data_IF_507607353922
#
_entry.id   IF_507607353922
#
_cell.length_a   1.000
_cell.length_b   1.000
_cell.length_c   1.000
_cell.angle_alpha   90.00
_cell.angle_beta   90.00
_cell.angle_gamma   90.00
#
_symmetry.space_group_name_H-M   'P 1'
#
loop_
_entity.id
_entity.type
_entity.pdbx_description
1 polymer ?
#
# COMPACT_ATOMS: atom_id res chain seq x y z
N UNK A 1 -59.77 3.14 10.52
CA UNK A 1 -58.57 3.03 11.67
C UNK A 1 -57.64 3.92 10.95
N UNK A 2 -57.24 5.42 11.36
CA UNK A 2 -56.34 5.91 11.00
C UNK A 2 -54.76 5.59 11.77
N UNK A 3 -53.76 5.94 10.89
CA UNK A 3 -52.71 4.78 11.84
C UNK A 3 -51.57 6.55 12.01
N UNK A 4 -51.64 6.46 13.09
CA UNK A 4 -50.39 7.74 13.82
C UNK A 4 -49.51 8.04 13.12
N UNK A 5 -48.42 8.54 12.82
CA UNK A 5 -47.46 8.17 12.14
C UNK A 5 -46.17 9.04 13.31
N UNK A 6 -45.83 8.18 13.81
CA UNK A 6 -44.61 8.56 15.22
C UNK A 6 -43.71 9.57 14.31
N UNK A 7 -43.81 10.37 14.81
CA UNK A 7 -42.15 11.61 14.38
C UNK A 7 -40.90 10.54 15.53
N UNK A 8 -39.85 10.74 14.65
CA UNK A 8 -38.37 10.37 15.12
C UNK A 8 -37.84 11.80 15.50
N UNK A 9 -38.30 11.92 16.64
CA UNK A 9 -37.19 13.60 17.22
C UNK A 9 -36.07 13.04 17.67
N UNK A 10 -35.15 12.33 16.60
CA UNK A 10 -33.39 12.15 17.50
C UNK A 10 -32.60 13.29 17.10
N UNK A 11 -33.17 14.64 17.18
CA UNK A 11 -32.50 15.40 17.45
C UNK A 11 -31.19 15.48 18.76
N UNK A 12 -30.20 15.38 18.52
CA UNK A 12 -29.32 15.17 19.46
C UNK A 12 -29.06 16.82 19.78
N UNK A 13 -28.82 16.92 21.20
CA UNK A 13 -29.25 18.18 22.25
C UNK A 13 -27.94 18.60 21.32
N UNK A 14 -27.54 20.47 21.37
CA UNK A 14 -26.08 21.31 21.28
C UNK A 14 -25.32 20.15 21.76
N UNK A 15 -24.53 20.18 22.00
CA UNK A 15 -22.99 19.90 22.85
C UNK A 15 -22.41 21.22 23.92
N UNK A 16 -22.36 20.67 24.88
CA UNK A 16 -22.07 21.60 26.25
C UNK A 16 -21.04 22.61 25.40
N UNK A 17 -21.00 24.19 26.06
CA UNK A 17 -20.39 24.79 25.74
C UNK A 17 -18.86 24.60 25.48
N UNK A 18 -17.71 24.43 24.80
CA UNK A 18 -16.30 24.54 25.02
C UNK A 18 -15.83 25.48 25.78
N UNK A 19 -14.88 24.92 26.95
CA UNK A 19 -13.98 25.86 28.17
C UNK A 19 -13.50 26.89 27.06
N UNK A 20 -12.91 27.76 27.69
CA UNK A 20 -12.17 28.59 26.73
C UNK A 20 -10.56 28.07 27.09
N UNK A 21 -9.62 27.38 26.18
CA UNK A 21 -8.67 26.73 26.26
C UNK A 21 -7.54 27.94 25.84
N UNK A 22 -6.55 28.28 27.04
CA UNK A 22 -5.10 29.33 26.43
C UNK A 22 -4.63 28.35 25.28
N UNK A 23 -4.36 29.66 24.60
CA UNK A 23 -3.43 28.87 23.16
C UNK A 23 -2.17 28.58 23.62
N UNK A 24 -2.18 27.25 23.98
CA UNK A 24 -0.32 26.69 24.35
C UNK A 24 0.06 26.86 22.48
N UNK A 25 1.56 27.24 22.18
CA UNK A 25 2.46 27.33 21.45
C UNK A 25 3.28 26.01 21.29
N UNK A 26 3.01 25.08 20.96
CA UNK A 26 3.87 23.80 20.69
C UNK A 26 5.14 23.96 20.55
N UNK A 27 6.30 24.00 21.13
CA UNK A 27 7.54 24.59 20.84
C UNK A 27 8.17 23.65 20.60
N UNK A 28 7.90 21.58 20.70
CA UNK A 28 8.32 20.67 20.60
C UNK A 28 7.20 19.88 19.24
N UNK A 29 7.76 18.97 18.88
CA UNK A 29 6.70 18.24 18.39
C UNK A 29 6.62 16.94 19.64
N UNK A 30 6.51 16.93 20.25
CA UNK A 30 6.15 15.68 21.51
C UNK A 30 4.80 17.00 22.39
N UNK A 31 5.01 18.24 22.29
CA UNK A 31 4.08 19.27 22.67
C UNK A 31 2.87 18.98 21.78
N UNK A 32 3.23 19.14 20.19
CA UNK A 32 1.96 19.36 19.63
C UNK A 32 1.25 17.94 19.03
N UNK A 33 1.76 16.79 19.62
CA UNK A 33 1.60 15.68 19.91
C UNK A 33 0.47 15.51 20.79
N UNK A 34 0.91 15.96 22.35
CA UNK A 34 0.05 15.75 23.10
C UNK A 34 -0.94 17.15 23.25
N UNK A 35 -0.85 18.20 22.57
CA UNK A 35 -2.18 18.80 22.25
C UNK A 35 -3.47 18.15 21.72
N UNK A 36 -2.80 17.78 20.64
CA UNK A 36 -3.52 16.59 19.40
C UNK A 36 -4.70 15.25 20.40
N UNK A 37 -3.72 15.29 21.13
CA UNK A 37 -4.16 14.11 21.48
C UNK A 37 -5.08 14.39 23.20
N UNK A 38 -4.73 15.74 23.72
CA UNK A 38 -5.21 16.21 24.62
C UNK A 38 -6.80 16.55 24.19
N UNK A 39 -7.07 16.92 22.77
CA UNK A 39 -8.30 17.43 22.11
C UNK A 39 -9.20 15.88 21.58
N UNK A 40 -8.29 15.20 21.56
CA UNK A 40 -8.85 13.96 20.80
C UNK A 40 -9.73 13.08 22.56
N UNK A 41 -8.96 13.05 23.06
CA UNK A 41 -9.71 12.46 24.80
C UNK A 41 -10.60 13.71 25.40
N UNK A 42 -10.61 14.57 25.18
CA UNK A 42 -12.30 15.62 25.80
C UNK A 42 -13.15 14.89 25.26
N UNK A 43 -12.91 14.02 23.99
CA UNK A 43 -14.68 13.29 23.82
C UNK A 43 -14.17 12.29 23.34
N UNK A 44 -13.73 11.25 24.64
CA UNK A 44 -13.50 10.02 24.01
C UNK A 44 -14.45 8.95 22.95
N UNK A 45 -16.08 9.42 23.37
CA UNK A 45 -17.39 8.81 23.07
C UNK A 45 -17.07 9.19 21.31
N UNK A 46 -16.31 9.98 20.67
CA UNK A 46 -16.43 10.47 19.36
C UNK A 46 -15.24 9.50 18.59
N UNK A 47 -15.74 9.24 17.77
CA UNK A 47 -14.80 8.31 17.12
C UNK A 47 -13.86 9.27 16.26
N UNK A 48 -12.55 9.15 16.23
CA UNK A 48 -11.42 9.89 15.69
C UNK A 48 -11.85 9.64 13.82
N UNK A 49 -11.50 11.37 13.49
CA UNK A 49 -11.75 11.23 12.00
C UNK A 49 -10.65 10.75 10.83
N UNK A 50 -10.24 9.61 11.05
CA UNK A 50 -9.56 8.88 10.13
C UNK A 50 -9.76 9.76 8.72
N UNK A 51 -9.03 10.26 7.78
CA UNK A 51 -9.71 10.79 6.40
C UNK A 51 -9.27 9.43 5.70
N UNK A 52 -9.98 9.10 4.51
CA UNK A 52 -10.06 7.76 3.53
C UNK A 52 -8.86 8.49 2.53
N UNK A 53 -8.81 7.49 1.62
CA UNK A 53 -7.55 7.96 0.78
C UNK A 53 -8.19 9.07 -0.15
N UNK A 54 -6.89 10.25 0.13
CA UNK A 54 -7.81 11.64 -1.45
C UNK A 54 -7.93 10.80 -2.44
N UNK A 55 -9.15 11.32 -2.88
CA UNK A 55 -9.53 10.94 -4.37
C UNK A 55 -8.71 11.50 -5.43
N UNK A 56 -8.71 10.64 -6.21
CA UNK A 56 -7.25 10.90 -7.48
C UNK A 56 -8.70 12.31 -8.34
N UNK A 57 -8.06 13.64 -8.99
CA UNK A 57 -8.98 14.34 -9.75
C UNK A 57 -9.44 13.34 -10.86
N UNK A 58 -10.78 13.60 -11.15
CA UNK A 58 -11.42 12.28 -12.71
C UNK A 58 -12.38 13.65 -13.10
N UNK A 59 -11.77 13.98 -14.52
CA UNK A 59 -12.57 14.61 -15.32
C UNK A 59 -14.07 14.34 -15.54
N UNK A 60 -14.72 15.14 -15.41
CA UNK A 60 -16.30 15.39 -15.30
C UNK A 60 -17.13 14.11 -15.98
N UNK A 61 -17.76 13.41 -16.38
CA UNK A 61 -18.56 12.65 -17.27
C UNK A 61 -19.10 14.00 -18.19
N UNK A 62 -19.19 13.87 -19.63
CA UNK A 62 -20.06 14.91 -20.28
C UNK A 62 -21.62 14.62 -20.41
N UNK A 63 -22.31 15.50 -19.80
CA UNK A 63 -23.92 15.16 -19.55
C UNK A 63 -24.24 14.63 -21.01
N UNK A 64 -25.59 13.17 -20.76
CA UNK A 64 -25.76 12.93 -22.22
C UNK A 64 -27.04 13.49 -22.92
N UNK A 65 -27.49 14.50 -22.09
CA UNK A 65 -28.40 15.57 -23.24
C UNK A 65 -27.95 16.91 -23.02
N UNK A 66 -28.09 17.29 -24.05
CA UNK A 66 -28.05 18.90 -24.20
C UNK A 66 -29.08 19.48 -24.38
N UNK A 67 -29.71 20.11 -23.36
CA UNK A 67 -31.46 20.44 -23.35
C UNK A 67 -31.25 22.03 -24.50
N UNK A 68 -30.73 22.63 -24.43
CA UNK A 68 -30.45 24.29 -24.79
C UNK A 68 -29.43 24.58 -26.07
N UNK A 69 -29.87 23.21 -27.02
CA UNK A 69 -29.42 23.43 -28.20
C UNK A 69 -30.08 24.09 -29.38
N UNK A 70 -29.86 25.36 -30.11
CA UNK A 70 -30.43 26.25 -30.76
C UNK A 70 -30.30 25.34 -32.04
N UNK A 71 -31.03 25.60 -33.21
CA UNK A 71 -31.15 25.12 -34.45
C UNK A 71 -29.42 25.27 -35.51
N UNK A 72 -29.10 24.53 -36.11
CA UNK A 72 -28.26 24.29 -36.92
C UNK A 72 -27.66 25.15 -37.79
N UNK A 73 -28.67 25.71 -38.38
CA UNK A 73 -28.57 27.50 -39.14
C UNK A 73 -28.65 27.93 -38.18
N UNK A 74 -28.86 28.35 -36.96
CA UNK A 74 -28.75 29.77 -36.15
C UNK A 74 -27.63 30.11 -36.17
N UNK A 75 -27.40 31.85 -36.14
CA UNK A 75 -26.67 32.30 -36.15
C UNK A 75 -25.61 32.35 -34.72
N UNK A 76 -24.45 32.95 -34.39
CA UNK A 76 -23.49 33.28 -33.41
C UNK A 76 -24.42 33.57 -32.23
N UNK A 77 -24.88 33.53 -31.46
CA UNK A 77 -25.51 33.50 -29.97
C UNK A 77 -24.02 34.91 -29.28
N UNK A 78 -24.78 35.52 -28.28
CA UNK A 78 -23.93 36.49 -27.70
C UNK A 78 -23.32 35.27 -26.70
N UNK A 79 -23.70 34.14 -26.01
CA UNK A 79 -23.23 33.18 -25.34
C UNK A 79 -22.44 32.45 -25.73
N UNK A 80 -22.74 32.01 -27.18
CA UNK A 80 -21.97 31.33 -28.15
C UNK A 80 -20.25 30.77 -27.67
N UNK A 81 -19.85 32.17 -27.50
CA UNK A 81 -18.41 32.00 -27.22
C UNK A 81 -18.04 31.73 -25.97
N UNK A 82 -18.75 31.90 -24.35
CA UNK A 82 -18.83 31.42 -23.50
C UNK A 82 -18.77 29.74 -23.03
N UNK A 83 -20.14 29.54 -24.48
CA UNK A 83 -20.21 27.83 -24.37
C UNK A 83 -18.85 27.10 -25.20
N UNK A 84 -17.66 27.44 -26.03
CA UNK A 84 -16.85 27.20 -26.52
C UNK A 84 -16.11 27.17 -25.11
N UNK A 85 -15.43 28.66 -24.45
CA UNK A 85 -14.79 28.66 -23.91
C UNK A 85 -14.91 27.66 -22.80
N UNK A 86 -15.70 26.97 -22.17
CA UNK A 86 -16.28 26.30 -21.17
C UNK A 86 -15.86 24.98 -21.54
N UNK A 87 -16.07 24.62 -22.89
CA UNK A 87 -16.40 23.08 -23.77
C UNK A 87 -14.69 22.95 -23.54
N UNK A 88 -13.98 23.61 -24.49
CA UNK A 88 -12.74 23.72 -25.01
C UNK A 88 -12.12 23.92 -23.44
N UNK A 89 -12.20 24.47 -22.27
CA UNK A 89 -11.47 24.30 -21.02
C UNK A 89 -11.33 22.86 -20.42
N UNK A 90 -12.97 22.49 -20.74
CA UNK A 90 -13.07 20.95 -20.11
C UNK A 90 -12.62 19.69 -21.26
N UNK A 91 -12.27 19.90 -22.30
CA UNK A 91 -11.64 18.74 -23.37
C UNK A 91 -10.16 18.97 -22.70
N UNK A 92 -9.65 19.92 -22.84
CA UNK A 92 -7.80 20.35 -22.43
C UNK A 92 -7.86 19.66 -21.05
N UNK A 93 -8.34 19.67 -19.98
CA UNK A 93 -8.84 19.05 -18.42
C UNK A 93 -8.70 17.55 -18.87
N UNK A 94 -9.21 17.06 -20.12
CA UNK A 94 -9.72 15.56 -20.18
C UNK A 94 -8.19 15.03 -20.71
N UNK A 95 -7.85 15.46 -21.69
CA UNK A 95 -6.74 15.76 -22.18
C UNK A 95 -5.42 15.46 -21.72
N UNK A 96 -5.29 16.67 -20.84
CA UNK A 96 -4.31 16.57 -20.23
C UNK A 96 -3.92 15.62 -18.81
N UNK A 97 -5.09 15.04 -18.38
CA UNK A 97 -5.75 13.80 -17.64
C UNK A 97 -5.22 12.46 -17.94
N UNK A 98 -5.75 12.08 -19.71
CA UNK A 98 -5.31 10.59 -19.84
C UNK A 98 -4.04 10.75 -20.25
N UNK A 99 -3.52 11.85 -20.84
CA UNK A 99 -2.04 11.73 -21.51
C UNK A 99 -1.03 11.34 -19.99
N UNK A 100 -1.22 12.10 -18.74
CA UNK A 100 -0.81 11.72 -17.16
C UNK A 100 -1.31 10.81 -16.76
N UNK A 101 -2.45 10.25 -17.18
CA UNK A 101 -2.93 8.59 -16.74
C UNK A 101 -1.85 7.62 -17.25
N UNK A 102 -1.93 7.74 -18.90
CA UNK A 102 -1.45 7.02 -19.88
C UNK A 102 0.37 7.21 -19.47
N UNK A 103 0.71 8.59 -19.35
CA UNK A 103 2.18 7.97 -18.66
C UNK A 103 2.56 7.50 -17.41
N UNK A 104 1.85 7.39 -15.96
CA UNK A 104 2.28 7.19 -14.90
C UNK A 104 1.95 5.42 -14.94
N UNK A 105 0.86 4.87 -15.77
CA UNK A 105 0.67 3.93 -16.24
C UNK A 105 2.27 3.07 -16.88
N UNK A 106 2.69 3.58 -18.03
CA UNK A 106 3.62 3.22 -18.85
C UNK A 106 4.97 3.36 -18.00
N UNK A 107 4.94 3.98 -17.01
CA UNK A 107 6.54 4.42 -16.37
C UNK A 107 5.93 3.18 -15.20
N UNK A 108 4.86 2.94 -14.39
CA UNK A 108 4.72 1.81 -13.67
C UNK A 108 4.79 0.74 -13.98
N UNK A 109 4.53 -0.03 -15.26
CA UNK A 109 4.52 -1.04 -15.54
C UNK A 109 6.42 -1.65 -16.12
N UNK A 110 6.77 -0.42 -16.82
CA UNK A 110 8.20 -0.51 -16.63
C UNK A 110 8.98 -0.80 -15.52
N UNK A 111 8.60 -0.13 -14.71
CA UNK A 111 9.08 -0.46 -13.14
C UNK A 111 9.22 -1.75 -12.71
N UNK A 112 7.82 -2.04 -13.02
CA UNK A 112 7.12 -3.21 -12.08
C UNK A 112 8.31 -4.35 -13.15
N UNK A 113 8.17 -4.47 -14.63
CA UNK A 113 8.94 -5.80 -14.92
C UNK A 113 10.41 -5.13 -15.07
N UNK A 114 10.91 -4.27 -14.34
CA UNK A 114 12.29 -4.05 -13.98
C UNK A 114 12.61 -4.54 -12.51
N UNK A 115 11.96 -4.53 -12.11
CA UNK A 115 11.91 -5.08 -10.98
C UNK A 115 11.71 -6.77 -10.67
N UNK A 116 10.79 -7.43 -11.79
CA UNK A 116 10.09 -8.88 -11.42
C UNK A 116 12.10 -9.01 -12.37
N UNK A 117 12.71 -8.59 -13.41
CA UNK A 117 13.83 -8.53 -13.98
C UNK A 117 14.70 -8.95 -12.93
N UNK A 118 14.84 -7.83 -12.19
CA UNK A 118 15.75 -7.78 -11.18
C UNK A 118 15.80 -8.99 -10.13
N UNK A 119 14.37 -9.41 -9.85
CA UNK A 119 14.33 -10.80 -8.68
C UNK A 119 14.43 -12.04 -9.71
N UNK A 120 14.20 -12.48 -10.95
CA UNK A 120 14.77 -13.60 -11.88
C UNK A 120 16.25 -13.62 -11.39
N UNK A 121 16.86 -12.59 -11.87
CA UNK A 121 18.23 -12.64 -12.10
C UNK A 121 18.82 -12.86 -10.72
N UNK A 122 18.41 -12.53 -9.47
CA UNK A 122 19.30 -12.66 -8.51
C UNK A 122 18.30 -13.95 -7.99
N UNK A 123 17.49 -14.59 -8.30
CA UNK A 123 16.93 -15.89 -7.91
C UNK A 123 17.88 -16.80 -8.44
N UNK A 124 18.21 -16.68 -10.24
CA UNK A 124 19.05 -18.15 -10.89
C UNK A 124 20.69 -17.70 -10.20
N UNK A 125 20.80 -16.39 -10.42
CA UNK A 125 22.58 -16.47 -9.16
C UNK A 125 22.52 -17.03 -7.78
N UNK A 126 21.47 -17.28 -7.16
CA UNK A 126 21.31 -17.68 -5.77
C UNK A 126 21.19 -19.23 -5.72
N UNK A 127 20.51 -19.49 -7.05
CA UNK A 127 19.88 -20.96 -7.25
C UNK A 127 21.09 -21.42 -8.01
N UNK A 128 22.16 -21.20 -8.71
CA UNK A 128 22.95 -21.91 -9.67
C UNK A 128 24.00 -22.21 -8.02
N UNK A 129 24.47 -20.89 -7.26
CA UNK A 129 24.84 -21.04 -6.29
C UNK A 129 24.63 -22.02 -5.03
N UNK A 130 23.00 -22.31 -5.02
CA UNK A 130 22.77 -23.47 -4.03
C UNK A 130 22.77 -24.55 -4.64
N UNK A 131 22.52 -24.70 -5.87
CA UNK A 131 22.64 -26.20 -6.38
C UNK A 131 24.63 -26.61 -6.42
N UNK A 132 25.17 -25.82 -6.46
CA UNK A 132 26.58 -26.34 -6.24
C UNK A 132 26.70 -27.02 -5.06
N UNK A 133 25.83 -25.94 -3.54
CA UNK A 133 26.21 -26.71 -2.39
C UNK A 133 25.68 -27.31 -2.04
N UNK A 134 24.77 -27.80 -2.69
CA UNK A 134 23.90 -29.37 -2.32
C UNK A 134 24.47 -30.26 -2.90
N UNK A 135 25.22 -29.89 -4.46
CA UNK A 135 26.31 -31.19 -4.98
C UNK A 135 26.91 -31.18 -4.10
N UNK A 136 28.03 -30.44 -3.48
CA UNK A 136 29.18 -30.48 -2.54
C UNK A 136 28.66 -31.39 -1.55
N UNK A 137 27.30 -30.65 -0.37
CA UNK A 137 26.87 -31.34 0.79
C UNK A 137 26.80 -32.86 0.25
N UNK A 138 26.13 -33.43 -0.68
CA UNK A 138 26.19 -34.71 -0.89
C UNK A 138 26.77 -35.81 -1.63
N UNK A 139 28.06 -35.07 -2.13
CA UNK A 139 29.21 -35.46 -2.38
C UNK A 139 30.05 -35.82 -0.85
N UNK A 140 30.14 -34.92 0.39
CA UNK A 140 30.50 -35.35 1.49
C UNK A 140 29.50 -35.97 2.61
N UNK A 141 28.55 -36.44 2.28
CA UNK A 141 27.55 -37.00 3.08
C UNK A 141 27.76 -38.11 2.39
N UNK A 142 28.08 -38.49 0.87
CA UNK A 142 28.14 -39.99 0.54
C UNK A 142 29.79 -40.27 1.21
N UNK A 143 30.92 -39.47 0.98
CA UNK A 143 32.01 -39.78 1.42
C UNK A 143 31.91 -40.41 2.98
N UNK A 144 31.11 -39.76 4.27
CA UNK A 144 30.79 -39.75 5.44
C UNK A 144 30.19 -41.40 5.15
N UNK A 145 29.05 -41.84 4.54
CA UNK A 145 28.41 -42.94 4.69
C UNK A 145 29.37 -44.18 4.40
N UNK A 146 30.49 -43.93 3.20
CA UNK A 146 31.61 -44.51 2.75
C UNK A 146 32.61 -45.16 3.92
N UNK A 147 33.08 -44.19 4.24
CA UNK A 147 33.74 -44.37 5.44
C UNK A 147 33.14 -45.16 6.66
N UNK A 148 31.74 -44.50 7.23
CA UNK A 148 31.03 -45.54 7.62
C UNK A 148 31.00 -46.93 7.75
N UNK A 149 30.88 -47.35 6.57
CA UNK A 149 30.57 -48.89 5.64
C UNK A 149 32.02 -49.17 5.80
N UNK A 150 32.92 -48.83 5.78
CA UNK A 150 34.30 -49.13 5.76
C UNK A 150 34.48 -49.63 7.33
N UNK A 151 34.75 -48.68 8.12
CA UNK A 151 34.87 -48.88 9.67
C UNK A 151 33.50 -50.27 10.47
N UNK A 152 32.57 -50.28 9.61
CA UNK A 152 31.60 -51.39 9.66
C UNK A 152 32.17 -52.72 9.39
N UNK A 153 33.03 -52.80 8.16
CA UNK A 153 33.52 -53.93 7.48
C UNK A 153 34.97 -54.43 8.32
N UNK A 154 35.18 -53.28 7.95
CA UNK A 154 36.83 -53.60 9.37
C UNK A 154 36.62 -54.07 10.71
N UNK A 155 35.38 -53.51 11.37
CA UNK A 155 35.23 -53.96 12.92
C UNK A 155 34.30 -55.30 13.59
N UNK A 156 35.09 -56.35 12.61
CA UNK A 156 34.81 -57.67 13.44
C UNK A 156 36.03 -57.72 14.06
N UNK A 157 36.75 -57.24 14.37
CA UNK A 157 37.52 -57.17 15.55
C UNK A 157 38.01 -56.20 16.36
N UNK A 158 37.92 -56.53 17.81
CA UNK A 158 38.82 -55.72 18.46
C UNK A 158 38.15 -54.10 19.45
N UNK A 159 37.37 -54.28 20.21
CA UNK A 159 37.02 -53.47 21.61
C UNK A 159 37.97 -52.05 21.83
N UNK A 160 36.99 -51.32 22.67
CA UNK A 160 37.82 -50.21 23.30
C UNK A 160 38.55 -48.73 23.11
N UNK A 161 37.07 -47.95 23.46
CA UNK A 161 37.79 -46.87 23.60
C UNK A 161 37.44 -45.22 22.86
N UNK A 162 36.98 -44.49 23.30
CA UNK A 162 37.40 -42.73 23.70
C UNK A 162 36.06 -42.08 23.26
N UNK A 163 35.36 -41.97 24.13
CA UNK A 163 34.25 -40.72 24.23
C UNK A 163 35.07 -39.18 24.48
N UNK A 164 35.41 -38.74 23.94
CA UNK A 164 35.57 -37.15 24.02
C UNK A 164 34.87 -36.32 23.04
N UNK A 165 33.78 -35.81 23.32
CA UNK A 165 33.32 -34.82 22.40
C UNK A 165 32.89 -33.38 22.83
N UNK A 166 34.54 -32.76 23.53
CA UNK A 166 34.21 -31.42 23.27
C UNK A 166 33.25 -30.24 22.20
N UNK A 167 31.62 -29.87 22.99
CA UNK A 167 31.44 -28.98 23.02
C UNK A 167 31.14 -27.11 21.76
N UNK A 168 30.83 -27.63 20.53
CA UNK A 168 30.78 -26.87 19.44
C UNK A 168 30.12 -25.39 19.94
N UNK A 169 30.94 -24.00 20.31
CA UNK A 169 30.15 -23.02 20.89
C UNK A 169 29.68 -22.68 19.71
N UNK A 170 28.28 -22.58 19.68
CA UNK A 170 27.09 -21.53 18.71
C UNK A 170 27.35 -19.96 19.06
N UNK A 171 28.04 -19.41 17.61
CA UNK A 171 28.64 -18.15 17.42
C UNK A 171 26.95 -17.39 16.88
N UNK A 172 26.62 -16.43 17.46
CA UNK A 172 25.48 -15.38 17.52
C UNK A 172 25.54 -14.59 16.00
#
# INVERSE_FOLDING_TARGET
MAADTQKNNNKAGKPAKKEPQPLIIAKTPAEEQRLKLEKLMRNPDKPAPIPDRPKEWNPRAPPEFVRDVMGSSAGAGSGEFHVYRHLRRREYQRQDFLDKMSEVQNKNEAYLERLEKNKQAAEERTAKRRKKREKLKQKKLAAKKAKQELDKNDGRDDDEKSSDNERDVTNN
#
